data_IF_786446853879
#
_entry.id   IF_786446853879
#
_cell.length_a   1.000
_cell.length_b   1.000
_cell.length_c   1.000
_cell.angle_alpha   90.00
_cell.angle_beta   90.00
_cell.angle_gamma   90.00
#
_symmetry.space_group_name_H-M   'P 1'
#
loop_
_entity.id
_entity.type
_entity.pdbx_description
1 polymer ?
#
# COMPACT_ATOMS: atom_id res chain seq x y z
N UNK A 1 19.26 18.08 67.02
CA UNK A 1 17.75 16.99 65.86
C UNK A 1 17.85 17.84 64.90
N UNK A 2 18.04 17.11 63.86
CA UNK A 2 17.96 17.34 62.20
C UNK A 2 17.09 16.09 61.76
N UNK A 3 16.41 16.79 61.34
CA UNK A 3 14.79 15.89 60.90
C UNK A 3 15.19 15.96 58.90
N UNK A 4 15.67 14.99 58.90
CA UNK A 4 16.19 14.66 57.52
C UNK A 4 14.65 14.17 57.23
N UNK A 5 14.06 14.90 56.12
CA UNK A 5 12.45 14.53 55.27
C UNK A 5 13.28 14.28 53.83
N UNK A 6 12.80 12.41 53.85
CA UNK A 6 13.35 12.02 52.74
C UNK A 6 11.82 12.53 51.79
N UNK A 7 12.28 13.08 50.92
CA UNK A 7 10.83 13.12 49.95
C UNK A 7 11.78 11.99 48.47
N UNK A 8 10.26 11.11 48.86
CA UNK A 8 10.83 9.84 47.78
C UNK A 8 9.95 10.85 46.36
N UNK A 9 11.23 11.08 45.56
CA UNK A 9 10.69 11.24 44.12
C UNK A 9 10.32 9.73 43.20
N UNK A 10 9.21 9.35 42.74
CA UNK A 10 8.78 9.02 42.12
C UNK A 10 8.83 8.94 40.72
N UNK A 11 10.01 8.43 40.35
CA UNK A 11 9.74 8.06 38.74
C UNK A 11 8.79 7.39 37.95
N UNK A 12 7.85 7.78 37.33
CA UNK A 12 7.38 7.26 36.66
C UNK A 12 7.85 7.00 35.38
N UNK A 13 8.27 5.64 35.06
CA UNK A 13 9.14 5.87 33.68
C UNK A 13 7.62 5.50 32.63
N UNK A 14 7.59 6.42 32.07
CA UNK A 14 6.36 6.03 30.73
C UNK A 14 7.19 5.63 29.84
N UNK A 15 7.33 4.25 29.32
CA UNK A 15 7.51 3.27 28.53
C UNK A 15 7.03 3.74 27.09
N UNK A 16 7.76 4.56 26.83
CA UNK A 16 7.24 5.10 25.09
C UNK A 16 7.78 3.90 24.12
N UNK A 17 6.70 3.13 23.70
CA UNK A 17 7.10 2.55 22.86
C UNK A 17 7.22 3.09 21.52
N UNK A 18 8.29 2.96 21.00
CA UNK A 18 8.53 3.32 19.62
C UNK A 18 7.83 2.77 18.72
N UNK A 19 6.74 3.14 18.09
CA UNK A 19 5.66 2.76 16.70
C UNK A 19 6.56 2.90 15.89
N UNK A 20 7.10 1.72 15.36
CA UNK A 20 8.21 1.02 14.11
C UNK A 20 6.93 1.56 13.12
N UNK A 21 6.78 2.84 12.44
CA UNK A 21 6.29 2.59 11.04
C UNK A 21 7.29 2.10 10.59
N UNK A 22 6.61 0.76 9.76
CA UNK A 22 7.90 0.37 8.72
C UNK A 22 7.52 1.11 7.92
N UNK A 23 8.82 2.23 7.28
CA UNK A 23 8.09 2.61 5.73
C UNK A 23 8.41 1.52 4.60
N UNK A 24 7.52 1.50 4.04
CA UNK A 24 7.63 0.60 2.62
C UNK A 24 8.67 1.71 1.74
N UNK A 25 9.90 1.16 1.52
CA UNK A 25 11.31 2.02 0.89
C UNK A 25 10.73 1.53 -0.57
N UNK A 26 9.97 2.97 -1.26
CA UNK A 26 9.62 3.17 -2.67
C UNK A 26 11.02 2.91 -3.43
N UNK A 27 11.02 1.64 -3.91
CA UNK A 27 12.26 1.38 -4.66
C UNK A 27 11.56 1.31 -6.76
N UNK A 28 12.51 1.87 -7.04
CA UNK A 28 12.34 1.66 -8.39
C UNK A 28 12.49 0.47 -8.99
N UNK A 29 11.79 -0.44 -9.27
CA UNK A 29 11.84 -1.66 -9.85
C UNK A 29 12.16 -1.94 -11.24
N UNK A 30 12.90 -2.29 -12.22
CA UNK A 30 12.52 -2.83 -13.42
C UNK A 30 12.06 -4.01 -13.88
N UNK A 31 10.69 -3.66 -14.88
CA UNK A 31 9.78 -4.55 -15.19
C UNK A 31 10.13 -6.38 -15.38
N UNK A 32 11.35 -6.76 -15.58
CA UNK A 32 12.01 -8.00 -15.79
C UNK A 32 12.04 -8.19 -14.55
N UNK A 33 12.50 -7.78 -13.10
CA UNK A 33 12.89 -7.75 -11.88
C UNK A 33 11.29 -7.54 -10.89
N UNK A 34 10.27 -8.34 -11.47
CA UNK A 34 8.96 -8.16 -10.70
C UNK A 34 8.96 -9.43 -9.90
N UNK A 35 8.82 -9.43 -8.92
CA UNK A 35 9.03 -10.86 -8.06
C UNK A 35 8.31 -10.48 -6.64
N UNK A 36 7.18 -11.68 -6.36
CA UNK A 36 6.41 -11.49 -5.03
C UNK A 36 7.18 -10.78 -3.91
N UNK A 37 6.67 -9.88 -3.42
CA UNK A 37 7.09 -9.17 -2.18
C UNK A 37 8.29 -8.18 -2.37
N UNK A 38 7.91 -7.87 -3.55
CA UNK A 38 9.29 -6.40 -4.05
C UNK A 38 8.10 -5.55 -4.55
N UNK A 39 8.16 -4.47 -4.17
CA UNK A 39 7.12 -3.59 -4.01
C UNK A 39 8.28 -2.14 -4.55
N UNK A 40 7.17 -1.48 -5.13
CA UNK A 40 7.58 0.08 -5.32
C UNK A 40 7.13 0.46 -7.15
N UNK A 41 7.80 1.57 -7.27
CA UNK A 41 7.67 2.17 -8.88
C UNK A 41 8.09 1.53 -9.63
N UNK A 42 7.51 1.07 -10.64
CA UNK A 42 8.27 0.12 -11.99
C UNK A 42 8.48 0.75 -12.76
N UNK A 43 9.66 0.52 -13.74
CA UNK A 43 10.06 1.42 -15.37
C UNK A 43 10.13 0.00 -15.95
N UNK A 44 9.60 0.28 -17.17
CA UNK A 44 9.52 -0.47 -18.11
C UNK A 44 11.03 -0.54 -19.02
N UNK A 45 11.78 0.82 -18.82
CA UNK A 45 12.97 0.77 -19.79
C UNK A 45 12.56 0.44 -21.27
N UNK A 46 11.78 1.00 -21.92
CA UNK A 46 11.08 0.73 -23.52
C UNK A 46 10.88 0.02 -23.47
N UNK A 47 10.33 -0.95 -22.66
CA UNK A 47 9.64 -2.12 -22.80
C UNK A 47 8.03 -1.92 -22.93
N UNK A 48 7.12 -2.60 -23.41
CA UNK A 48 5.63 -2.25 -23.57
C UNK A 48 5.38 -2.59 -22.09
N UNK A 49 4.10 -1.64 -21.25
CA UNK A 49 3.84 -1.65 -19.82
C UNK A 49 3.21 -3.15 -19.53
N UNK A 50 3.81 -3.85 -18.85
CA UNK A 50 2.78 -4.80 -18.35
C UNK A 50 1.43 -4.77 -17.63
N UNK A 51 0.66 -5.73 -17.72
CA UNK A 51 -0.93 -5.29 -17.87
C UNK A 51 -0.78 -5.01 -16.20
N UNK A 52 -2.09 -4.07 -16.25
CA UNK A 52 -2.54 -3.48 -14.91
C UNK A 52 -3.61 -3.95 -14.39
N UNK A 53 -3.84 -4.03 -12.79
CA UNK A 53 -5.03 -4.41 -12.56
C UNK A 53 -6.26 -3.99 -12.65
N UNK A 54 -6.33 -2.33 -12.75
CA UNK A 54 -7.37 -1.60 -12.40
C UNK A 54 -7.02 -0.93 -14.16
N UNK A 55 -7.89 -1.19 -15.02
CA UNK A 55 -8.17 -0.82 -16.50
C UNK A 55 -7.52 1.56 -16.40
N UNK A 56 -8.41 1.67 -15.13
CA UNK A 56 -8.11 3.34 -14.87
C UNK A 56 -7.44 3.59 -13.76
N UNK A 57 -6.66 4.90 -13.93
CA UNK A 57 -5.71 5.05 -13.02
C UNK A 57 -6.05 5.48 -11.70
N UNK A 58 -5.94 4.77 -10.58
CA UNK A 58 -6.45 5.57 -9.11
C UNK A 58 -5.52 6.94 -8.82
N UNK A 59 -6.63 7.85 -8.20
CA UNK A 59 -6.00 8.88 -7.68
C UNK A 59 -6.85 9.48 -6.63
N UNK A 60 -5.36 9.64 -5.11
CA UNK A 60 -6.51 10.48 -4.40
C UNK A 60 -6.94 11.60 -3.90
N UNK A 61 -5.85 12.73 -3.80
CA UNK A 61 -6.06 14.14 -4.66
C UNK A 61 -5.62 14.62 -5.83
N UNK A 62 -6.59 15.10 -6.42
CA UNK A 62 -6.38 15.63 -7.78
C UNK A 62 -6.10 16.72 -7.42
N UNK A 63 -4.87 17.96 -7.76
CA UNK A 63 -4.77 19.11 -8.34
C UNK A 63 -5.40 19.47 -8.77
N UNK A 64 -5.66 21.02 -8.24
CA UNK A 64 -7.00 21.41 -8.74
C UNK A 64 -6.53 22.44 -9.90
N UNK A 65 -5.45 22.50 -10.30
CA UNK A 65 -4.41 23.55 -11.19
C UNK A 65 -4.27 22.15 -12.11
N UNK A 66 -5.10 22.30 -13.60
CA UNK A 66 -4.81 22.19 -14.50
C UNK A 66 -3.23 22.18 -15.36
N UNK A 67 -2.31 20.82 -14.68
CA UNK A 67 -1.43 20.07 -15.37
C UNK A 67 -1.57 18.79 -15.63
N UNK A 68 -1.27 18.10 -16.82
CA UNK A 68 -1.52 17.54 -16.87
C UNK A 68 0.25 16.36 -16.02
N UNK A 69 -0.33 15.61 -14.90
CA UNK A 69 0.55 15.11 -13.80
C UNK A 69 0.59 13.67 -14.26
N UNK A 70 1.77 13.19 -14.99
CA UNK A 70 2.08 11.75 -15.83
C UNK A 70 1.72 10.63 -14.39
N UNK A 71 1.34 9.64 -15.17
CA UNK A 71 0.63 8.36 -14.59
C UNK A 71 2.21 7.79 -13.64
N UNK A 72 1.97 7.14 -12.86
CA UNK A 72 3.03 5.88 -12.46
C UNK A 72 2.16 4.64 -12.43
N UNK A 73 3.52 3.26 -12.88
CA UNK A 73 3.30 2.36 -12.41
C UNK A 73 3.91 1.79 -11.21
N UNK A 74 3.12 1.34 -10.11
CA UNK A 74 3.61 1.01 -8.95
C UNK A 74 2.93 -0.63 -8.81
N UNK A 75 3.91 -1.44 -8.19
CA UNK A 75 3.55 -2.73 -7.93
C UNK A 75 3.69 -2.84 -6.10
N UNK A 76 2.18 -3.49 -5.86
CA UNK A 76 2.18 -2.87 -4.20
C UNK A 76 1.16 -3.89 -4.15
N UNK A 77 1.06 -4.80 -2.74
CA UNK A 77 0.59 -5.81 -2.63
C UNK A 77 -1.29 -5.92 -2.81
N UNK A 78 -1.76 -6.72 -2.89
CA UNK A 78 -3.31 -6.39 -3.59
C UNK A 78 -4.24 -6.10 -2.29
N UNK A 79 -4.06 -5.57 -0.98
CA UNK A 79 -4.97 -4.95 -0.36
C UNK A 79 -4.23 -3.63 -0.10
N UNK A 80 -3.45 -3.09 -0.44
CA UNK A 80 -2.96 -1.81 -0.49
C UNK A 80 -3.42 -1.11 -1.64
N UNK A 81 -3.58 -1.87 -2.99
CA UNK A 81 -3.81 -1.50 -4.23
C UNK A 81 -5.76 -1.24 -4.35
N UNK A 82 -6.28 -2.17 -3.17
CA UNK A 82 -7.52 -2.11 -2.58
C UNK A 82 -8.12 -1.07 -1.65
N UNK A 83 -7.32 -0.96 -0.85
CA UNK A 83 -7.83 0.46 0.01
C UNK A 83 -6.26 1.62 0.34
N UNK A 84 -6.41 2.52 -1.59
CA UNK A 84 -5.01 3.07 -1.46
C UNK A 84 -5.11 4.39 -0.90
N UNK A 85 -6.08 4.50 -0.95
CA UNK A 85 -6.14 5.75 -0.21
C UNK A 85 -6.04 5.83 1.30
N UNK A 86 -5.26 4.56 2.47
CA UNK A 86 -4.92 4.33 3.02
C UNK A 86 -3.45 4.54 3.16
N UNK A 87 -3.04 3.70 1.93
CA UNK A 87 -1.58 3.46 1.59
C UNK A 87 -0.65 4.37 0.83
N UNK A 88 -1.89 4.93 0.30
CA UNK A 88 -0.97 5.77 -1.02
C UNK A 88 0.65 6.42 -0.46
N UNK A 89 0.26 7.31 0.91
CA UNK A 89 1.41 7.57 1.35
C UNK A 89 2.46 7.03 1.76
N UNK A 90 2.78 5.67 1.49
CA UNK A 90 3.69 5.14 1.74
C UNK A 90 5.00 4.71 0.61
N UNK A 91 4.08 5.39 -0.66
CA UNK A 91 4.37 5.17 -1.91
C UNK A 91 4.48 6.80 -2.28
N UNK A 92 4.25 7.73 -1.73
CA UNK A 92 4.53 9.25 -1.76
C UNK A 92 3.50 9.18 -3.32
N UNK A 93 2.37 8.41 -3.41
CA UNK A 93 1.61 9.05 -4.79
C UNK A 93 0.58 8.62 -4.73
N UNK A 94 -0.07 9.25 -3.11
CA UNK A 94 -1.41 10.21 -3.30
C UNK A 94 -2.04 11.08 -4.38
N UNK A 95 -1.11 12.01 -4.81
CA UNK A 95 -1.08 13.12 -5.71
C UNK A 95 -1.05 12.75 -7.23
N UNK A 96 -0.57 11.71 -7.55
CA UNK A 96 -0.65 11.44 -9.11
C UNK A 96 -1.30 10.26 -9.01
N UNK A 97 -1.58 9.67 -10.43
CA UNK A 97 -2.27 9.17 -11.11
C UNK A 97 -1.92 7.85 -11.01
N UNK A 98 -1.96 6.49 -10.34
CA UNK A 98 -1.40 5.29 -10.13
C UNK A 98 -2.42 3.81 -11.15
N UNK A 99 -1.34 3.38 -11.49
CA UNK A 99 -1.06 1.95 -12.35
C UNK A 99 -0.73 1.08 -11.34
N UNK A 100 -1.90 0.24 -11.06
CA UNK A 100 -0.80 -1.16 -10.07
C UNK A 100 -0.76 -2.10 -11.09
N UNK A 101 0.44 -2.25 -11.57
CA UNK A 101 1.08 -3.81 -12.22
C UNK A 101 0.44 -5.08 -11.69
N UNK A 102 0.41 -5.91 -12.39
CA UNK A 102 -0.03 -7.27 -12.01
C UNK A 102 1.06 -8.57 -11.92
N UNK A 103 1.01 -9.02 -10.64
CA UNK A 103 2.32 -9.94 -10.66
C UNK A 103 1.31 -11.49 -10.23
N UNK A 104 1.76 -11.83 -10.10
CA UNK A 104 1.69 -13.13 -9.44
C UNK A 104 0.97 -13.47 -8.15
N UNK A 105 1.26 -12.63 -7.55
CA UNK A 105 0.31 -12.28 -5.78
C UNK A 105 -0.83 -12.24 -6.48
N UNK A 106 -1.26 -11.43 -7.03
CA UNK A 106 -2.43 -10.62 -7.62
C UNK A 106 -3.35 -11.85 -8.24
N UNK A 107 -2.63 -12.98 -8.59
CA UNK A 107 -3.64 -14.12 -9.47
C UNK A 107 -3.97 -15.30 -8.86
N UNK A 108 -2.71 -15.35 -7.14
CA UNK A 108 -3.53 -16.18 -6.75
C UNK A 108 -4.26 -15.59 -5.08
N UNK A 109 -4.07 -14.60 -4.99
CA UNK A 109 -5.05 -13.70 -3.61
C UNK A 109 -6.13 -13.46 -4.11
N UNK A 110 -6.46 -12.90 -5.32
CA UNK A 110 -7.32 -12.25 -5.99
C UNK A 110 -8.45 -12.98 -6.30
N UNK A 111 -8.17 -14.31 -6.89
CA UNK A 111 -9.09 -14.75 -7.96
C UNK A 111 -9.39 -15.94 -6.89
N UNK A 112 -9.17 -16.24 -5.67
CA UNK A 112 -9.36 -17.11 -4.88
C UNK A 112 -10.54 -16.36 -4.26
N UNK A 113 -10.41 -14.91 -3.71
CA UNK A 113 -11.68 -14.02 -3.10
C UNK A 113 -12.80 -14.14 -4.21
N UNK A 114 -12.59 -13.87 -5.20
CA UNK A 114 -13.45 -13.46 -6.16
C UNK A 114 -14.10 -15.13 -6.22
N UNK A 115 -13.91 -15.59 -6.48
CA UNK A 115 -14.50 -17.24 -6.72
C UNK A 115 -15.41 -17.79 -5.26
N UNK A 116 -14.89 -17.49 -4.03
CA UNK A 116 -15.41 -17.37 -3.35
C UNK A 116 -16.89 -16.87 -2.72
N UNK A 117 -16.62 -15.50 -3.29
CA UNK A 117 -17.83 -14.63 -3.13
C UNK A 117 -18.80 -15.01 -4.33
N UNK A 118 -18.66 -15.21 -5.18
CA UNK A 118 -19.55 -15.48 -6.29
C UNK A 118 -20.41 -16.66 -5.59
N UNK A 119 -19.60 -17.72 -5.28
CA UNK A 119 -20.41 -19.34 -4.84
C UNK A 119 -20.96 -18.49 -3.59
N UNK A 120 -20.68 -18.51 -3.05
CA UNK A 120 -21.90 -18.03 -1.53
C UNK A 120 -23.32 -17.05 -2.14
N UNK A 121 -22.46 -16.15 -3.20
CA UNK A 121 -23.90 -15.37 -3.53
C UNK A 121 -25.15 -16.67 -4.42
N UNK A 122 -24.27 -17.60 -5.12
CA UNK A 122 -25.14 -18.21 -6.08
C UNK A 122 -25.92 -19.20 -5.01
N UNK A 123 -25.27 -19.50 -3.84
CA UNK A 123 -25.73 -20.99 -2.90
C UNK A 123 -27.13 -20.05 -2.52
N UNK A 124 -27.20 -18.61 -2.14
CA UNK A 124 -28.24 -17.67 -1.36
C UNK A 124 -29.30 -17.62 -2.45
N UNK A 125 -29.10 -17.49 -3.29
CA UNK A 125 -30.40 -17.55 -4.44
C UNK A 125 -30.96 -18.61 -4.82
N UNK A 126 -30.65 -20.10 -4.70
CA UNK A 126 -31.07 -21.53 -4.95
C UNK A 126 -31.63 -21.97 -2.99
N UNK A 127 -31.99 -21.01 -2.21
CA UNK A 127 -33.05 -21.38 -1.26
C UNK A 127 -33.97 -20.20 -1.36
#
# INVERSE_FOLDING_TARGET
MRNIRLSGLLYLFAAACPAFAADVDVRVIIASDIQPGVYGRVDFGGAPPLPVYYAEPKVIYRQPRGGTVPAVYLHVPPGHAKDWGKHCRKYSACNVPVYFVKSAEYDTKADKKDKKDKKDKKEKKEK
#
